data_IF_486367158978
#
_entry.id   IF_486367158978
#
_cell.length_a   1.000
_cell.length_b   1.000
_cell.length_c   1.000
_cell.angle_alpha   90.00
_cell.angle_beta   90.00
_cell.angle_gamma   90.00
#
_symmetry.space_group_name_H-M   'P 1'
#
loop_
_entity.id
_entity.type
_entity.pdbx_description
1 polymer ?
#
# COMPACT_ATOMS: atom_id res chain seq x y z
N UNK A 1 -5.05 -7.75 22.78
CA UNK A 1 -5.49 -7.11 22.02
C UNK A 1 -6.17 -8.36 20.91
N UNK A 2 -7.21 -8.50 20.06
CA UNK A 2 -7.66 -9.44 18.96
C UNK A 2 -6.65 -9.31 18.17
N UNK A 3 -6.28 -10.20 17.26
CA UNK A 3 -5.52 -10.84 16.12
C UNK A 3 -5.56 -9.34 14.91
N UNK A 4 -6.62 -9.20 14.83
CA UNK A 4 -7.08 -8.63 13.73
C UNK A 4 -6.14 -6.94 14.03
N UNK A 5 -6.59 -6.72 14.90
CA UNK A 5 -6.52 -5.16 15.56
C UNK A 5 -4.68 -5.21 15.69
N UNK A 6 -4.45 -6.49 15.74
CA UNK A 6 -2.25 -6.62 15.92
C UNK A 6 -2.12 -5.91 14.38
N UNK A 7 -2.79 -6.80 13.83
CA UNK A 7 -2.73 -6.72 12.05
C UNK A 7 -2.77 -5.19 11.78
N UNK A 8 -3.82 -4.76 12.26
CA UNK A 8 -4.01 -2.85 11.69
C UNK A 8 -3.15 -2.40 12.12
N UNK A 9 -2.80 -2.69 13.49
CA UNK A 9 -2.01 -1.52 14.25
C UNK A 9 -0.33 -1.59 13.17
N UNK A 10 -0.25 -2.98 13.00
CA UNK A 10 1.26 -3.18 12.26
C UNK A 10 1.40 -2.69 11.06
N UNK A 11 0.25 -2.53 10.19
CA UNK A 11 -0.14 -2.59 8.62
C UNK A 11 0.28 -0.39 8.68
N UNK A 12 0.58 0.42 9.65
CA UNK A 12 0.58 1.80 10.14
C UNK A 12 2.25 2.03 9.79
N UNK A 13 3.26 1.65 10.96
CA UNK A 13 4.10 1.82 10.51
C UNK A 13 5.15 1.13 9.11
N UNK A 14 4.41 0.25 8.50
CA UNK A 14 4.67 -0.35 7.41
C UNK A 14 4.36 0.45 6.04
N UNK A 15 3.14 0.91 5.85
CA UNK A 15 3.04 1.71 5.31
C UNK A 15 3.45 2.92 5.10
N UNK A 16 3.55 3.92 6.21
CA UNK A 16 4.33 4.69 6.31
C UNK A 16 5.89 4.84 5.30
N UNK A 17 6.65 3.76 5.54
CA UNK A 17 8.12 3.72 5.19
C UNK A 17 7.64 2.94 3.88
N UNK A 18 6.93 2.40 3.53
CA UNK A 18 6.58 2.02 1.97
C UNK A 18 6.45 3.25 0.80
N UNK A 19 5.40 4.05 1.66
CA UNK A 19 4.80 5.60 0.79
C UNK A 19 5.89 6.25 1.29
N UNK A 20 6.66 6.53 2.36
CA UNK A 20 8.28 7.18 2.40
C UNK A 20 9.22 7.24 1.31
N UNK A 21 9.47 5.77 1.53
CA UNK A 21 10.61 5.29 0.74
C UNK A 21 10.40 5.73 -0.97
N UNK A 22 8.99 5.22 -1.31
CA UNK A 22 8.48 5.43 -2.80
C UNK A 22 9.29 6.81 -2.90
N UNK A 23 8.57 7.58 -2.40
CA UNK A 23 8.91 9.22 -2.95
C UNK A 23 10.15 9.42 -2.92
N UNK A 24 10.84 9.11 -1.79
CA UNK A 24 12.37 9.45 -1.68
C UNK A 24 13.44 8.84 -3.26
N UNK A 25 12.98 7.88 -3.37
CA UNK A 25 12.88 6.76 -4.77
C UNK A 25 13.15 7.83 -5.58
N UNK A 26 11.85 8.37 -6.44
CA UNK A 26 11.53 9.32 -7.40
C UNK A 26 12.73 10.65 -6.95
N UNK A 27 12.66 11.21 -5.65
CA UNK A 27 13.11 12.71 -5.57
C UNK A 27 14.60 12.22 -5.82
N UNK A 28 15.62 10.89 -5.49
CA UNK A 28 16.98 10.71 -5.78
C UNK A 28 17.20 10.63 -7.51
N UNK A 29 15.90 10.16 -8.40
CA UNK A 29 15.98 10.25 -9.25
C UNK A 29 16.01 11.15 -10.03
N UNK A 30 15.21 12.38 -9.32
CA UNK A 30 15.53 13.46 -9.92
C UNK A 30 16.89 14.02 -9.61
N UNK A 31 17.45 14.03 -8.80
CA UNK A 31 18.51 14.31 -8.40
C UNK A 31 19.70 14.09 -8.85
N UNK A 32 19.81 12.66 -9.26
CA UNK A 32 20.65 12.34 -10.63
C UNK A 32 21.88 11.36 -9.90
N UNK A 33 21.82 11.31 -8.62
CA UNK A 33 22.63 10.68 -7.41
C UNK A 33 22.23 9.02 -7.47
N UNK A 34 22.93 8.23 -8.75
CA UNK A 34 22.35 7.13 -8.92
C UNK A 34 22.98 6.38 -7.60
N UNK A 35 23.92 6.23 -6.21
CA UNK A 35 24.26 5.54 -5.30
C UNK A 35 22.93 5.51 -4.03
N UNK A 36 22.50 7.02 -4.37
CA UNK A 36 21.30 7.27 -3.25
C UNK A 36 20.11 6.65 -3.79
N UNK A 37 19.57 6.65 -5.08
CA UNK A 37 18.68 6.09 -5.81
C UNK A 37 18.82 4.72 -5.77
N UNK A 38 19.70 4.35 -5.47
CA UNK A 38 19.77 2.68 -5.61
C UNK A 38 19.88 2.45 -3.91
N UNK A 39 19.97 2.66 -3.27
CA UNK A 39 19.51 2.42 -1.84
C UNK A 39 18.48 2.84 -1.53
N UNK A 40 17.77 3.87 -1.96
CA UNK A 40 16.25 4.22 -1.80
C UNK A 40 15.50 3.34 -2.67
N UNK A 41 16.03 2.18 -4.00
CA UNK A 41 15.31 1.26 -4.69
C UNK A 41 15.38 0.33 -3.72
N UNK A 42 16.62 0.03 -3.37
CA UNK A 42 16.31 -1.61 -2.42
C UNK A 42 15.81 -1.55 -0.80
N UNK A 43 15.52 -0.22 -0.63
CA UNK A 43 14.55 0.16 0.92
C UNK A 43 13.14 -0.24 1.15
N UNK A 44 13.03 0.62 -0.45
CA UNK A 44 11.56 0.69 -0.76
C UNK A 44 10.92 -0.58 -1.47
N UNK A 45 11.20 -1.73 -2.55
CA UNK A 45 11.27 -3.23 -2.16
C UNK A 45 11.13 -3.38 -1.19
N UNK A 46 11.99 -3.70 -0.07
CA UNK A 46 12.12 -4.28 1.41
C UNK A 46 11.06 -3.82 2.17
N UNK A 47 10.60 -3.11 2.39
CA UNK A 47 9.86 -2.46 2.98
C UNK A 47 8.25 -2.58 2.23
N UNK A 48 8.17 -2.55 1.16
CA UNK A 48 7.02 -2.79 0.07
C UNK A 48 6.75 -3.89 0.27
N UNK A 49 7.49 -5.02 0.13
CA UNK A 49 7.40 -6.17 0.54
C UNK A 49 6.59 -6.79 1.75
N UNK A 50 7.35 -6.13 2.88
CA UNK A 50 6.43 -5.90 3.86
C UNK A 50 5.47 -5.94 4.18
N UNK A 51 5.07 -4.58 3.74
CA UNK A 51 4.13 -3.76 3.74
C UNK A 51 2.48 -5.36 2.90
N UNK A 52 3.00 -5.76 1.83
CA UNK A 52 2.40 -6.52 0.78
C UNK A 52 1.91 -7.69 1.57
N UNK A 53 2.93 -7.95 2.70
CA UNK A 53 2.88 -9.26 3.49
C UNK A 53 1.59 -9.18 4.41
N UNK A 54 1.90 -8.02 4.94
CA UNK A 54 0.99 -7.34 6.29
C UNK A 54 -0.32 -7.40 5.70
N UNK A 55 -0.05 -6.95 4.47
CA UNK A 55 -1.79 -6.57 3.91
C UNK A 55 -2.79 -7.40 2.98
N UNK A 56 -1.59 -8.58 2.79
CA UNK A 56 -2.47 -10.17 2.57
C UNK A 56 -2.94 -10.46 4.05
N UNK A 57 -2.42 -10.72 5.35
CA UNK A 57 -2.96 -10.76 6.70
C UNK A 57 -4.01 -10.09 7.13
N UNK A 58 -4.07 -8.71 6.44
CA UNK A 58 -4.93 -7.61 6.65
C UNK A 58 -6.61 -8.18 5.71
N UNK A 59 -6.27 -8.21 4.53
CA UNK A 59 -7.52 -9.12 3.39
C UNK A 59 -7.91 -10.46 3.98
N UNK A 60 -6.71 -10.90 4.30
CA UNK A 60 -7.51 -12.48 5.16
C UNK A 60 -8.79 -12.58 6.63
N UNK A 61 -8.59 -11.28 7.24
CA UNK A 61 -8.73 -11.53 9.17
C UNK A 61 -10.29 -10.72 7.97
N UNK A 62 -10.36 -9.90 7.02
CA UNK A 62 -11.73 -9.02 6.51
C UNK A 62 -11.86 -9.99 5.03
N UNK A 63 -11.89 -11.30 4.99
CA UNK A 63 -12.12 -11.89 3.98
C UNK A 63 -14.41 -12.23 3.52
N UNK A 64 -14.61 -11.87 4.87
CA UNK A 64 -16.06 -12.31 4.93
C UNK A 64 -16.38 -10.75 4.23
N UNK A 65 -15.61 -9.68 4.43
CA UNK A 65 -16.30 -8.00 3.54
C UNK A 65 -15.80 -8.58 2.40
N UNK A 66 -14.78 -9.14 1.35
CA UNK A 66 -15.14 -9.48 0.16
C UNK A 66 -15.68 -10.50 -0.34
N UNK A 67 -15.92 -11.76 0.54
CA UNK A 67 -16.99 -12.87 0.18
C UNK A 67 -18.35 -12.31 0.01
N UNK A 68 -18.80 -11.31 0.85
CA UNK A 68 -20.48 -10.23 1.04
C UNK A 68 -20.53 -9.62 -0.64
N UNK A 69 -19.40 -8.83 -0.41
CA UNK A 69 -19.12 -8.05 -1.31
C UNK A 69 -18.95 -8.91 -3.35
N UNK A 70 -18.46 -9.72 -3.40
CA UNK A 70 -18.51 -10.83 -4.57
C UNK A 70 -19.94 -11.09 -4.51
N UNK A 71 -20.68 -11.72 -3.15
CA UNK A 71 -22.19 -12.69 -3.39
C UNK A 71 -23.11 -11.42 -3.29
N UNK A 72 -23.08 -10.20 -2.96
CA UNK A 72 -24.51 -9.55 -2.70
C UNK A 72 -23.77 -8.13 -3.83
N UNK A 73 -22.91 -7.98 -3.97
CA UNK A 73 -22.62 -6.12 -4.82
C UNK A 73 -22.06 -5.33 -3.57
N UNK A 74 -21.49 -4.01 -3.98
CA UNK A 74 -20.76 -3.50 -2.78
C UNK A 74 -22.63 -3.01 -1.95
N UNK A 75 -23.65 -2.95 -2.38
CA UNK A 75 -24.45 -2.17 -1.61
C UNK A 75 -24.02 -0.96 -0.63
N UNK A 76 -24.50 -1.12 0.41
CA UNK A 76 -23.96 0.10 1.87
C UNK A 76 -22.63 -0.23 2.02
N UNK A 77 -21.77 -0.81 1.47
CA UNK A 77 -19.96 -0.81 2.18
C UNK A 77 -19.41 0.31 1.74
N UNK A 78 -18.21 0.21 2.32
CA UNK A 78 -16.87 1.20 1.81
C UNK A 78 -17.13 0.90 0.54
N UNK A 79 -17.54 2.21 -0.93
CA UNK A 79 -16.62 2.08 -1.86
C UNK A 79 -15.31 2.69 -2.17
N UNK A 80 -14.83 3.40 -1.13
CA UNK A 80 -13.61 4.03 -0.74
C UNK A 80 -12.84 2.28 -0.50
N UNK A 81 -12.50 1.68 0.17
CA UNK A 81 -12.13 -0.04 0.20
C UNK A 81 -12.27 -0.86 -0.84
N UNK A 82 -13.44 -0.60 -1.77
CA UNK A 82 -13.51 -1.24 -2.71
C UNK A 82 -12.03 -0.75 -3.54
N UNK A 83 -12.41 0.79 -4.35
CA UNK A 83 -11.35 1.09 -4.97
C UNK A 83 -10.22 1.44 -4.23
N UNK A 84 -9.58 1.28 -3.25
CA UNK A 84 -8.18 0.88 -2.83
C UNK A 84 -8.18 -0.24 -2.60
N UNK A 85 -8.78 -1.34 -2.82
CA UNK A 85 -8.38 -2.43 -2.76
C UNK A 85 -7.93 -3.30 -4.66
N UNK A 86 -8.51 -2.21 -5.65
CA UNK A 86 -7.98 -2.10 -6.84
C UNK A 86 -6.83 -1.54 -7.15
N UNK A 87 -6.82 0.04 -6.52
CA UNK A 87 -5.44 0.14 -6.55
C UNK A 87 -4.39 -0.17 -6.14
N UNK A 88 -4.59 -1.13 -4.97
CA UNK A 88 -3.88 -1.85 -4.06
C UNK A 88 -2.93 -3.01 -4.99
N UNK A 89 -3.59 -3.38 -5.54
CA UNK A 89 -3.62 -4.70 -6.65
C UNK A 89 -2.85 -4.11 -7.81
N UNK A 90 -3.06 -2.95 -8.66
CA UNK A 90 -2.35 -2.11 -9.51
C UNK A 90 -0.80 -2.11 -9.14
N UNK A 91 -0.62 -1.09 -7.90
CA UNK A 91 0.42 -0.94 -7.21
C UNK A 91 1.19 -2.23 -6.94
N UNK A 92 0.69 -3.32 -6.78
CA UNK A 92 1.85 -4.52 -6.45
C UNK A 92 2.00 -5.21 -8.01
N UNK A 93 0.90 -5.00 -8.78
CA UNK A 93 1.42 -5.53 -9.97
C UNK A 93 2.51 -4.66 -10.79
N UNK A 94 2.81 -3.69 -10.81
CA UNK A 94 3.39 -3.16 -11.70
C UNK A 94 4.50 -2.66 -10.81
N UNK A 95 4.53 -3.04 -9.86
CA UNK A 95 6.41 -3.45 -8.71
C UNK A 95 6.86 -4.54 -9.06
N UNK A 96 6.28 -5.54 -9.22
CA UNK A 96 6.59 -6.77 -9.81
C UNK A 96 7.26 -6.41 -10.68
N UNK A 97 6.36 -5.98 -11.84
CA UNK A 97 6.70 -5.83 -13.27
C UNK A 97 8.06 -5.06 -13.16
N UNK A 98 8.02 -3.97 -12.48
CA UNK A 98 9.36 -2.84 -12.21
C UNK A 98 10.80 -3.80 -11.96
N UNK A 99 10.68 -4.87 -11.37
CA UNK A 99 11.90 -5.78 -10.61
C UNK A 99 12.60 -6.46 -12.13
N UNK A 100 11.48 -6.13 -13.37
CA UNK A 100 12.18 -7.28 -14.58
C UNK A 100 12.56 -5.54 -15.85
N UNK A 101 12.22 -4.78 -15.22
CA UNK A 101 12.31 -3.16 -16.42
C UNK A 101 13.79 -2.80 -15.94
N UNK A 102 14.52 -2.49 -17.34
CA UNK A 102 15.42 -1.93 -16.52
C UNK A 102 15.19 -0.35 -17.26
N UNK A 103 16.06 0.28 -16.27
CA UNK A 103 16.08 2.05 -16.80
C UNK A 103 15.31 2.94 -16.28
N UNK A 104 15.34 4.27 -16.17
CA UNK A 104 14.31 5.27 -15.61
C UNK A 104 13.10 5.57 -16.74
N UNK A 105 12.44 6.08 -15.88
CA UNK A 105 11.46 6.59 -16.53
C UNK A 105 10.43 5.95 -17.83
N UNK A 106 10.02 4.79 -17.24
CA UNK A 106 9.18 3.52 -17.76
C UNK A 106 7.77 3.75 -17.61
N UNK A 107 7.01 3.68 -19.22
CA UNK A 107 5.40 3.86 -18.95
C UNK A 107 5.06 3.26 -17.57
N UNK A 108 5.20 2.30 -17.29
CA UNK A 108 5.02 1.28 -15.97
C UNK A 108 5.37 1.88 -14.68
N UNK A 109 6.78 2.51 -14.92
CA UNK A 109 7.03 3.64 -13.89
C UNK A 109 6.34 4.56 -13.41
N UNK A 110 5.99 5.47 -14.46
CA UNK A 110 4.89 6.41 -14.21
C UNK A 110 3.70 5.91 -13.71
N UNK A 111 3.03 4.83 -14.44
CA UNK A 111 2.36 4.27 -13.47
C UNK A 111 2.23 3.62 -12.37
N UNK A 112 3.25 3.14 -11.63
CA UNK A 112 3.25 2.38 -11.03
C UNK A 112 3.35 3.98 -9.40
N UNK A 113 4.09 5.12 -10.08
CA UNK A 113 4.44 5.96 -9.17
C UNK A 113 2.97 6.91 -8.85
N UNK A 114 1.77 7.02 -10.06
CA UNK A 114 0.61 7.88 -9.60
C UNK A 114 -0.43 6.98 -9.09
N UNK A 115 -0.59 5.85 -9.29
CA UNK A 115 -1.47 4.78 -8.83
C UNK A 115 -0.66 5.10 -7.32
N UNK A 116 0.65 4.55 -6.76
CA UNK A 116 1.17 4.80 -5.71
C UNK A 116 0.55 5.99 -4.60
N UNK A 117 1.12 7.25 -5.32
CA UNK A 117 0.77 8.61 -4.99
C UNK A 117 -1.11 8.82 -4.54
N UNK A 118 -2.10 8.08 -5.72
CA UNK A 118 -3.44 7.93 -4.99
C UNK A 118 -3.70 6.98 -3.87
N UNK A 119 -3.04 5.93 -4.20
CA UNK A 119 -3.27 4.64 -3.39
C UNK A 119 -3.13 5.50 -1.62
N UNK A 120 -1.68 5.89 -1.36
CA UNK A 120 -1.60 6.66 -0.37
C UNK A 120 -2.44 7.48 0.29
N UNK A 121 -2.87 8.59 -0.87
CA UNK A 121 -3.80 9.63 -0.18
C UNK A 121 -5.12 8.58 0.42
N UNK A 122 -5.72 7.83 -0.57
CA UNK A 122 -6.50 7.13 -0.10
C UNK A 122 -6.18 6.03 1.34
N UNK A 123 -5.29 6.05 1.35
CA UNK A 123 -4.98 5.01 2.38
C UNK A 123 -4.89 5.50 3.67
N UNK A 124 -4.33 6.75 3.95
CA UNK A 124 -4.69 7.64 4.76
C UNK A 124 -5.86 8.12 5.24
N UNK A 125 -6.71 8.52 4.35
CA UNK A 125 -8.49 8.48 4.49
C UNK A 125 -8.84 7.39 5.37
N UNK A 126 -8.85 6.13 4.62
CA UNK A 126 -9.32 5.28 5.47
C UNK A 126 -8.49 4.57 6.47
N UNK A 127 -7.12 4.99 7.32
CA UNK A 127 -6.39 4.96 8.26
C UNK A 127 -7.15 5.74 9.49
N UNK A 128 -7.82 7.16 8.58
CA UNK A 128 -8.27 7.96 9.52
C UNK A 128 -9.16 7.90 10.00
N UNK A 129 -10.52 7.38 9.06
CA UNK A 129 -11.54 6.80 9.24
C UNK A 129 -11.77 5.24 10.70
N UNK A 130 -10.41 4.74 10.48
CA UNK A 130 -10.35 3.77 11.41
C UNK A 130 -9.62 3.84 12.54
N UNK A 131 -9.50 5.03 12.55
CA UNK A 131 -8.03 5.22 14.05
C UNK A 131 -9.41 5.24 15.43
N UNK A 132 -10.52 5.80 15.49
CA UNK A 132 -11.35 5.73 16.68
C UNK A 132 -11.42 3.82 17.10
N UNK A 133 -11.55 3.33 16.02
CA UNK A 133 -11.92 1.87 15.96
C UNK A 133 -10.52 1.49 16.63
N UNK A 134 -9.47 1.60 16.01
CA UNK A 134 -7.93 1.00 16.67
C UNK A 134 -7.85 1.68 17.90
N UNK A 135 -7.58 3.06 18.26
CA UNK A 135 -8.14 3.11 19.82
C UNK A 135 -8.32 2.97 20.83
N UNK A 136 -9.46 2.09 20.60
CA UNK A 136 -10.85 1.63 21.33
C UNK A 136 -10.05 0.07 21.62
N UNK A 137 -9.31 -0.64 20.94
CA UNK A 137 -8.65 -1.90 21.06
C UNK A 137 -7.58 -1.88 21.87
N UNK A 138 -6.70 -0.75 22.21
CA UNK A 138 -6.08 -1.01 23.39
C UNK A 138 -6.48 -0.21 24.98
N UNK A 139 -7.46 -0.32 24.87
CA UNK A 139 -8.08 -0.08 26.20
C UNK A 139 -8.88 -1.26 26.54
#
# INVERSE_FOLDING_TARGET
MKKIFVIDWSLIPVFVLSAYSGIELHVADYEGNHEVWHNWAVFHVLTSLLFLMASIFHIATHWGWYKGTAKNGIGRKSKVTAVLSILFLSVVLTGFALLGIEGAGSPVGLCHFWTGIVTTVLSIGHILKRLPLLRKSLK
#
